data_IF_862134375500
#
_entry.id   IF_862134375500
#
_cell.length_a   1.000
_cell.length_b   1.000
_cell.length_c   1.000
_cell.angle_alpha   90.00
_cell.angle_beta   90.00
_cell.angle_gamma   90.00
#
_symmetry.space_group_name_H-M   'P 1'
#
loop_
_entity.id
_entity.type
_entity.pdbx_description
1 polymer ?
#
# COMPACT_ATOMS: atom_id res chain seq x y z
N UNK A 1 -26.90 -15.32 -14.34
CA UNK A 1 -28.05 -14.99 -12.52
C UNK A 1 -27.86 -14.16 -12.02
N UNK A 2 -28.88 -13.80 -11.82
CA UNK A 2 -29.64 -12.74 -11.20
C UNK A 2 -29.38 -12.54 -9.60
N UNK A 3 -29.04 -11.63 -9.33
CA UNK A 3 -28.67 -10.91 -7.81
C UNK A 3 -29.59 -11.41 -6.66
N UNK A 4 -30.40 -12.71 -7.21
CA UNK A 4 -31.29 -13.59 -5.65
C UNK A 4 -30.86 -15.00 -5.29
N UNK A 5 -29.70 -15.46 -5.95
CA UNK A 5 -28.79 -16.74 -6.11
C UNK A 5 -28.52 -16.11 -4.85
N UNK A 6 -27.32 -15.02 -4.36
CA UNK A 6 -26.65 -14.65 -3.42
C UNK A 6 -27.59 -14.61 -1.82
N UNK A 7 -29.12 -14.28 -2.34
CA UNK A 7 -29.39 -13.97 -0.97
C UNK A 7 -29.38 -15.68 0.16
N UNK A 8 -29.61 -16.47 -0.91
CA UNK A 8 -29.80 -17.93 0.15
C UNK A 8 -28.21 -18.28 1.06
N UNK A 9 -27.50 -18.27 0.31
CA UNK A 9 -25.76 -18.48 1.22
C UNK A 9 -25.51 -16.92 1.93
N UNK A 10 -26.05 -15.84 1.72
CA UNK A 10 -25.93 -14.55 2.84
C UNK A 10 -26.83 -14.76 3.78
N UNK A 11 -28.01 -15.41 3.98
CA UNK A 11 -29.06 -15.71 4.96
C UNK A 11 -28.77 -16.20 6.40
N UNK A 12 -27.61 -17.49 5.76
CA UNK A 12 -27.14 -18.06 7.12
C UNK A 12 -26.55 -17.47 8.38
N UNK A 13 -25.82 -16.53 7.67
CA UNK A 13 -24.77 -15.55 8.37
C UNK A 13 -25.31 -14.38 9.45
N UNK A 14 -26.97 -13.93 9.58
CA UNK A 14 -27.26 -13.41 9.84
C UNK A 14 -27.61 -12.75 11.29
N UNK A 15 -27.37 -14.08 12.06
CA UNK A 15 -27.45 -14.27 13.74
C UNK A 15 -25.91 -14.72 14.31
N UNK A 16 -25.57 -13.46 15.42
CA UNK A 16 -24.92 -13.82 16.79
C UNK A 16 -23.64 -13.46 16.96
N UNK A 17 -22.86 -13.13 15.85
CA UNK A 17 -21.43 -12.65 16.32
C UNK A 17 -20.80 -11.12 15.56
N UNK A 18 -20.76 -10.08 16.43
CA UNK A 18 -20.02 -8.67 15.96
C UNK A 18 -18.56 -9.59 15.90
N UNK A 19 -18.52 -10.21 14.84
CA UNK A 19 -17.31 -10.35 13.61
C UNK A 19 -16.23 -8.66 14.23
N UNK A 20 -15.32 -8.71 15.00
CA UNK A 20 -14.49 -7.57 15.36
C UNK A 20 -13.77 -7.30 13.83
N UNK A 21 -13.74 -5.51 13.78
CA UNK A 21 -12.92 -5.10 12.53
C UNK A 21 -12.17 -5.65 11.80
N UNK A 22 -11.50 -6.25 10.68
CA UNK A 22 -10.70 -6.59 10.47
C UNK A 22 -8.82 -5.52 10.50
N UNK A 23 -8.10 -6.25 11.13
CA UNK A 23 -6.58 -5.63 10.81
C UNK A 23 -6.27 -4.75 9.33
N UNK A 24 -5.99 -3.81 9.51
CA UNK A 24 -5.50 -2.87 8.23
C UNK A 24 -4.02 -3.04 7.98
N UNK A 25 -3.56 -3.78 6.98
CA UNK A 25 -2.43 -4.30 6.50
C UNK A 25 -1.91 -3.12 5.41
N UNK A 26 -1.16 -2.28 5.93
CA UNK A 26 -0.38 -0.94 5.12
C UNK A 26 1.64 -2.00 4.39
N UNK A 27 1.27 -1.28 3.60
CA UNK A 27 2.78 -1.62 2.82
C UNK A 27 3.57 -0.73 2.98
N UNK A 28 4.52 -1.21 3.82
CA UNK A 28 5.74 -0.28 4.10
C UNK A 28 7.07 -0.71 3.28
N UNK A 29 6.97 0.39 1.88
CA UNK A 29 8.44 0.23 1.20
C UNK A 29 9.87 0.77 1.08
N UNK A 30 9.78 1.76 2.68
CA UNK A 30 10.76 2.35 3.04
C UNK A 30 10.44 3.01 4.47
N UNK A 31 11.46 3.92 5.04
CA UNK A 31 10.96 4.56 6.25
C UNK A 31 9.86 5.46 6.31
N UNK A 32 9.60 6.41 4.96
CA UNK A 32 8.57 7.36 5.10
C UNK A 32 7.51 6.54 4.92
N UNK A 33 7.29 5.42 4.02
CA UNK A 33 6.33 4.81 3.91
C UNK A 33 5.74 4.07 4.93
N UNK A 34 6.50 3.96 6.10
CA UNK A 34 6.34 2.99 7.58
C UNK A 34 6.07 4.14 8.27
N UNK A 35 6.46 5.65 8.37
CA UNK A 35 5.82 6.24 9.37
C UNK A 35 4.71 6.53 8.99
N UNK A 36 4.74 7.17 7.68
CA UNK A 36 3.23 7.48 7.25
C UNK A 36 2.05 6.50 7.32
N UNK A 37 2.36 4.98 7.09
CA UNK A 37 1.17 3.99 7.64
C UNK A 37 0.82 4.23 8.69
N UNK A 38 1.75 3.99 9.64
CA UNK A 38 1.48 4.07 10.94
C UNK A 38 0.81 5.39 11.52
N UNK A 39 1.62 6.45 11.59
CA UNK A 39 0.44 7.79 11.83
C UNK A 39 -0.67 7.55 11.23
N UNK A 40 -1.18 7.19 10.07
CA UNK A 40 -2.26 7.01 9.51
C UNK A 40 -3.31 6.16 9.96
N UNK A 41 -3.06 5.03 10.34
CA UNK A 41 -4.11 4.36 11.54
C UNK A 41 -3.75 3.09 10.93
N UNK A 42 -2.54 2.31 10.60
CA UNK A 42 -2.15 0.90 9.73
C UNK A 42 -2.20 0.35 11.43
N UNK A 43 -2.70 -0.95 11.54
CA UNK A 43 -2.31 -2.26 12.56
C UNK A 43 -1.31 -2.71 12.29
N UNK A 44 -0.77 -3.19 11.28
CA UNK A 44 0.01 -3.67 10.82
C UNK A 44 0.87 -3.04 9.85
N UNK A 45 2.25 -3.48 9.46
CA UNK A 45 2.93 -3.18 8.29
C UNK A 45 3.61 -4.55 7.56
N UNK A 46 3.77 -4.69 6.12
CA UNK A 46 4.48 -5.87 5.57
C UNK A 46 5.42 -4.92 4.64
N UNK A 47 6.83 -5.57 5.09
CA UNK A 47 7.76 -5.12 4.35
C UNK A 47 8.79 -6.02 4.02
N UNK A 48 9.84 -5.97 3.02
CA UNK A 48 10.82 -6.63 3.04
C UNK A 48 12.12 -5.97 3.13
N UNK A 49 13.63 -6.82 3.38
CA UNK A 49 15.06 -6.35 3.71
C UNK A 49 15.66 -6.41 2.17
N UNK A 50 16.50 -6.37 2.12
CA UNK A 50 17.10 -6.78 1.27
C UNK A 50 17.37 -8.03 0.30
N UNK A 51 16.82 -8.91 0.86
CA UNK A 51 16.73 -10.23 0.23
C UNK A 51 15.42 -11.29 0.11
N UNK A 52 14.85 -11.95 -0.74
CA UNK A 52 13.55 -12.73 -0.89
C UNK A 52 12.34 -12.30 -0.87
N UNK A 53 12.40 -11.36 -0.53
CA UNK A 53 10.55 -10.60 -0.86
C UNK A 53 10.55 -9.84 -2.42
N UNK A 54 9.29 -10.60 -2.52
CA UNK A 54 8.84 -9.64 -4.29
C UNK A 54 9.28 -8.30 -4.41
N UNK A 55 8.98 -7.62 -5.20
CA UNK A 55 8.95 -6.11 -5.60
C UNK A 55 10.49 -5.36 -5.13
N UNK A 56 11.80 -6.01 -5.78
CA UNK A 56 12.91 -5.40 -5.70
C UNK A 56 13.18 -4.27 -6.13
N UNK A 57 12.36 -3.32 -6.41
CA UNK A 57 12.27 -1.39 -6.59
C UNK A 57 11.89 -0.88 -5.88
N UNK A 58 11.31 -1.17 -4.89
CA UNK A 58 10.68 -0.59 -3.61
C UNK A 58 12.34 -0.04 -2.69
N UNK A 59 12.56 0.92 -2.18
CA UNK A 59 13.35 1.43 -1.74
C UNK A 59 14.02 0.01 -0.90
N UNK A 60 12.98 -0.29 -0.08
CA UNK A 60 13.14 -1.67 0.89
C UNK A 60 14.05 -1.25 2.45
N UNK A 61 14.21 -1.77 3.26
CA UNK A 61 14.81 -2.07 4.01
C UNK A 61 16.31 -2.66 4.16
N UNK A 62 17.53 -2.29 4.24
CA UNK A 62 18.06 -3.70 5.09
C UNK A 62 18.54 -4.32 5.79
N UNK A 63 18.64 -5.37 6.19
CA UNK A 63 18.58 -6.64 6.97
C UNK A 63 18.92 -6.03 8.68
N UNK A 64 19.80 -5.09 8.17
CA UNK A 64 20.63 -4.12 9.55
C UNK A 64 19.24 -3.79 10.28
N UNK A 65 18.45 -2.58 9.67
CA UNK A 65 18.04 -1.83 9.78
C UNK A 65 16.64 -2.40 10.63
N UNK A 66 16.06 -3.84 10.20
CA UNK A 66 15.37 -4.48 10.97
C UNK A 66 14.68 -4.53 12.34
N UNK A 67 15.91 -4.15 13.40
CA UNK A 67 16.01 -4.13 14.55
C UNK A 67 14.99 -2.52 14.92
N UNK A 68 15.41 -2.16 14.41
CA UNK A 68 15.00 -0.16 14.55
C UNK A 68 13.83 -0.47 14.20
N UNK A 69 13.55 -0.76 12.64
CA UNK A 69 12.22 -0.92 11.94
C UNK A 69 10.72 -1.31 12.73
N UNK A 70 11.36 -2.49 13.45
CA UNK A 70 10.41 -3.52 14.31
C UNK A 70 10.24 -2.64 15.88
N UNK A 71 11.26 -2.00 16.03
CA UNK A 71 11.27 -0.97 17.94
C UNK A 71 9.95 0.17 17.35
N UNK A 72 10.42 1.05 15.70
CA UNK A 72 9.43 1.93 15.87
C UNK A 72 7.95 1.77 15.32
N UNK A 73 8.45 0.19 15.25
CA UNK A 73 6.51 -0.31 14.84
C UNK A 73 5.58 -0.69 15.95
N UNK A 74 6.63 -1.32 16.99
CA UNK A 74 6.11 -1.69 17.97
C UNK A 74 5.69 -0.75 19.62
N UNK A 75 7.03 0.65 18.99
CA UNK A 75 6.38 1.80 20.07
C UNK A 75 5.17 2.35 19.55
N UNK A 76 4.17 2.22 18.69
CA UNK A 76 3.17 2.37 18.59
C UNK A 76 2.44 1.58 18.31
N UNK A 77 2.18 0.43 18.50
CA UNK A 77 1.49 -0.76 18.71
C UNK A 77 1.27 -1.47 17.29
N UNK A 78 1.81 -1.42 16.37
CA UNK A 78 2.23 -1.97 14.72
C UNK A 78 2.87 -2.99 14.68
N UNK A 79 1.93 -4.17 14.31
CA UNK A 79 2.57 -5.77 13.82
C UNK A 79 3.57 -5.19 12.40
N UNK A 80 4.75 -6.46 12.63
CA UNK A 80 5.65 -5.99 11.45
C UNK A 80 5.47 -7.46 10.68
N UNK A 81 5.35 -7.63 9.09
CA UNK A 81 5.34 -8.69 8.56
C UNK A 81 6.51 -8.56 7.75
N UNK A 82 7.24 -9.88 8.03
CA UNK A 82 8.55 -9.67 6.60
C UNK A 82 8.17 -10.51 5.64
N UNK A 83 8.20 -10.42 4.18
CA UNK A 83 8.07 -11.27 3.09
C UNK A 83 9.63 -11.46 2.53
N UNK A 84 8.66 -12.67 2.88
CA UNK A 84 10.12 -14.00 2.51
C UNK A 84 9.28 -15.20 1.34
N UNK A 85 8.67 -14.05 0.43
CA UNK A 85 7.97 -14.63 -0.83
C UNK A 85 8.16 -14.84 -2.40
N UNK A 86 9.46 -14.75 -2.61
CA UNK A 86 10.12 -15.19 -3.55
C UNK A 86 10.36 -16.89 -4.07
N UNK A 87 10.24 -17.07 -5.10
CA UNK A 87 9.78 -18.71 -5.44
C UNK A 87 12.01 -18.74 -5.16
N UNK A 88 11.89 -19.95 -4.50
CA UNK A 88 13.63 -20.01 -3.78
C UNK A 88 14.07 -20.85 -4.76
N UNK A 89 15.30 -21.13 -5.05
CA UNK A 89 16.12 -21.61 -6.04
C UNK A 89 17.66 -22.61 -4.73
N UNK A 90 18.26 -23.75 -5.23
CA UNK A 90 18.57 -24.45 -4.17
C UNK A 90 19.32 -22.88 -3.71
N UNK A 91 20.57 -22.50 -4.26
CA UNK A 91 21.43 -21.21 -3.81
C UNK A 91 21.07 -20.28 -2.98
N UNK A 92 19.13 -20.17 -3.04
CA UNK A 92 19.17 -19.31 -1.74
C UNK A 92 19.19 -19.95 -0.60
N UNK A 93 18.99 -21.03 -0.48
CA UNK A 93 19.36 -22.26 0.84
C UNK A 93 20.38 -21.91 1.82
N UNK A 94 21.48 -21.68 1.04
CA UNK A 94 22.76 -21.06 1.58
C UNK A 94 22.58 -19.65 2.50
N UNK A 95 21.82 -18.95 1.69
CA UNK A 95 21.74 -17.92 2.96
C UNK A 95 20.68 -17.53 3.59
N UNK A 96 19.59 -18.39 3.62
CA UNK A 96 18.06 -18.25 4.34
C UNK A 96 18.33 -17.96 4.97
N UNK A 97 18.86 -19.12 5.86
CA UNK A 97 19.21 -19.51 7.44
C UNK A 97 19.54 -18.16 8.59
N UNK A 98 20.38 -17.72 7.97
CA UNK A 98 21.24 -16.55 8.81
C UNK A 98 20.21 -15.52 8.42
N UNK A 99 19.49 -15.40 7.72
CA UNK A 99 18.42 -14.13 7.16
C UNK A 99 17.21 -14.19 8.25
N UNK A 100 16.94 -15.74 8.23
CA UNK A 100 15.72 -16.16 8.96
C UNK A 100 15.85 -15.81 10.66
N UNK A 101 17.15 -16.09 10.99
CA UNK A 101 17.36 -15.85 11.86
C UNK A 101 17.55 -14.52 12.66
N UNK A 102 18.09 -13.70 11.99
CA UNK A 102 18.14 -11.99 12.00
C UNK A 102 16.96 -11.41 11.95
N UNK A 103 15.51 -11.98 10.98
CA UNK A 103 14.15 -11.68 11.39
C UNK A 103 13.99 -12.36 12.77
N UNK A 104 13.75 -13.23 13.26
CA UNK A 104 13.31 -13.87 14.60
C UNK A 104 14.41 -12.63 16.03
N UNK A 105 15.72 -12.52 15.81
CA UNK A 105 16.32 -11.48 16.56
C UNK A 105 15.57 -10.34 16.83
N UNK A 106 15.41 -9.40 15.40
CA UNK A 106 14.87 -8.88 15.26
C UNK A 106 13.38 -8.75 15.90
N UNK A 107 13.06 -9.58 16.27
CA UNK A 107 11.11 -9.67 17.31
C UNK A 107 10.33 -9.06 15.75
N UNK A 108 10.06 -9.91 14.34
CA UNK A 108 9.17 -9.60 13.45
C UNK A 108 8.17 -10.40 13.87
N UNK A 109 6.49 -9.82 13.90
CA UNK A 109 5.41 -10.45 14.17
C UNK A 109 5.16 -11.99 12.95
N UNK A 110 5.70 -11.78 12.01
CA UNK A 110 5.27 -12.92 10.89
C UNK A 110 5.57 -13.00 9.57
N UNK A 111 6.57 -13.85 9.10
CA UNK A 111 6.83 -14.38 7.88
C UNK A 111 5.92 -14.19 6.54
N UNK A 112 5.95 -14.09 5.63
CA UNK A 112 5.38 -13.65 4.68
C UNK A 112 6.07 -15.17 3.83
N UNK A 113 5.62 -16.21 3.38
CA UNK A 113 6.23 -17.66 2.83
C UNK A 113 5.04 -17.69 1.47
N UNK A 114 5.65 -18.33 0.64
CA UNK A 114 5.04 -19.10 -0.50
C UNK A 114 5.66 -20.37 -0.84
N UNK A 115 6.95 -20.77 -0.67
CA UNK A 115 7.92 -21.60 -1.02
C UNK A 115 7.78 -22.58 0.46
N UNK A 116 7.43 -23.83 0.00
CA UNK A 116 7.43 -24.90 0.96
C UNK A 116 8.63 -25.20 2.07
N UNK A 117 9.66 -24.76 0.50
CA UNK A 117 11.16 -24.89 1.54
C UNK A 117 11.55 -23.46 2.65
N UNK A 118 11.06 -23.03 1.81
CA UNK A 118 11.34 -21.53 2.76
C UNK A 118 9.91 -21.53 4.02
N UNK A 119 9.33 -22.22 3.99
CA UNK A 119 8.62 -22.32 5.60
C UNK A 119 9.10 -23.65 6.11
N UNK A 120 9.87 -24.49 5.35
CA UNK A 120 10.60 -25.17 6.70
C UNK A 120 11.83 -24.94 7.48
N UNK A 121 12.51 -24.17 6.27
CA UNK A 121 13.44 -22.85 6.94
C UNK A 121 13.12 -21.94 8.19
N UNK A 122 12.25 -21.67 7.76
CA UNK A 122 11.14 -20.80 8.74
C UNK A 122 10.86 -20.89 10.32
N UNK A 123 10.20 -22.38 10.33
CA UNK A 123 9.98 -22.98 11.62
C UNK A 123 11.34 -23.42 12.22
N UNK A 124 12.38 -23.53 11.28
CA UNK A 124 13.66 -24.02 11.83
C UNK A 124 14.30 -22.77 12.62
N UNK A 125 14.76 -21.67 11.91
CA UNK A 125 15.50 -20.72 11.92
C UNK A 125 15.12 -19.67 12.42
N UNK A 126 13.56 -19.23 12.62
CA UNK A 126 12.98 -18.66 13.08
C UNK A 126 11.72 -18.95 13.83
N UNK A 127 11.64 -19.45 14.35
CA UNK A 127 10.68 -20.43 15.56
C UNK A 127 9.62 -19.25 16.30
N UNK A 128 9.71 -18.66 16.33
CA UNK A 128 8.79 -17.19 17.56
C UNK A 128 8.35 -16.51 16.70
N UNK A 129 8.76 -16.02 15.04
CA UNK A 129 7.99 -15.69 14.17
C UNK A 129 6.50 -16.49 13.99
N UNK A 130 5.44 -15.79 13.80
CA UNK A 130 4.06 -16.21 12.52
C UNK A 130 4.57 -16.71 11.44
N UNK A 131 3.69 -17.79 10.83
CA UNK A 131 4.20 -17.89 9.92
C UNK A 131 2.52 -17.72 9.19
N UNK A 132 2.57 -16.71 7.75
CA UNK A 132 1.48 -16.17 7.13
C UNK A 132 1.73 -16.74 5.50
N UNK A 133 0.89 -17.26 4.74
CA UNK A 133 0.94 -17.97 3.36
C UNK A 133 1.03 -16.55 2.62
N UNK A 134 1.71 -16.35 2.04
CA UNK A 134 1.64 -15.15 0.55
C UNK A 134 0.62 -15.71 -0.18
N UNK A 135 0.05 -14.82 -0.95
CA UNK A 135 -0.62 -15.07 -2.14
C UNK A 135 -0.20 -15.57 -3.74
N UNK A 136 1.06 -15.43 -3.44
CA UNK A 136 2.24 -15.88 -4.60
C UNK A 136 1.92 -18.25 -4.06
N UNK A 137 0.90 -18.35 -2.99
CA UNK A 137 1.12 -19.86 -2.85
C UNK A 137 0.01 -19.83 -3.65
N UNK A 138 -0.94 -19.17 -4.24
CA UNK A 138 -2.10 -19.29 -4.80
C UNK A 138 -3.83 -20.06 -4.39
N UNK A 139 -3.77 -19.96 -3.05
CA UNK A 139 -4.55 -20.53 -1.74
C UNK A 139 -5.96 -19.83 -2.16
N UNK A 140 -6.65 -21.03 -3.04
CA UNK A 140 -8.07 -20.70 -3.71
C UNK A 140 -8.91 -21.58 -2.57
N UNK A 141 -8.82 -22.27 -2.19
CA UNK A 141 -9.89 -23.50 -1.19
C UNK A 141 -9.27 -23.69 -0.10
N UNK A 142 -10.25 -24.75 0.78
CA UNK A 142 -10.35 -24.82 2.14
C UNK A 142 -8.86 -25.81 2.19
N UNK A 143 -9.37 -26.75 1.19
CA UNK A 143 -8.21 -28.19 1.05
C UNK A 143 -6.45 -27.38 1.56
N UNK A 144 -6.34 -26.57 0.56
CA UNK A 144 -4.97 -26.02 0.23
C UNK A 144 -4.65 -25.25 1.42
N UNK A 145 -5.53 -24.44 2.17
CA UNK A 145 -5.31 -24.02 3.12
C UNK A 145 -5.25 -24.67 4.46
N UNK A 146 -5.56 -25.99 4.58
CA UNK A 146 -6.06 -26.61 5.56
C UNK A 146 -4.05 -27.86 5.65
N UNK A 147 -3.77 -27.79 4.75
CA UNK A 147 -2.26 -28.56 4.32
C UNK A 147 -1.60 -27.05 4.53
N UNK A 148 -1.16 -25.82 4.53
CA UNK A 148 -0.63 -25.13 4.77
C UNK A 148 -0.91 -24.81 6.20
N UNK A 149 -2.17 -24.96 6.96
CA UNK A 149 -2.26 -25.13 8.85
C UNK A 149 -1.24 -26.17 8.99
N UNK A 150 -1.54 -27.47 9.24
CA UNK A 150 -1.18 -28.29 9.39
C UNK A 150 0.55 -28.04 9.25
N UNK A 151 0.94 -27.49 8.20
CA UNK A 151 2.49 -27.53 7.89
C UNK A 151 2.79 -26.02 9.20
N UNK A 152 2.11 -25.54 9.62
CA UNK A 152 2.16 -24.36 11.03
C UNK A 152 1.88 -23.21 10.26
N UNK A 153 1.16 -23.06 9.17
CA UNK A 153 1.06 -21.37 9.15
C UNK A 153 -0.32 -20.91 9.57
N UNK A 154 -0.40 -19.80 10.50
CA UNK A 154 -1.45 -18.90 11.34
C UNK A 154 -2.40 -18.10 10.45
N UNK A 155 -1.78 -18.02 9.23
CA UNK A 155 -2.24 -16.69 8.07
C UNK A 155 -2.59 -17.25 6.88
N UNK A 156 -4.11 -17.10 5.89
CA UNK A 156 -4.06 -17.38 4.75
C UNK A 156 -4.14 -16.12 3.87
N UNK A 157 -2.99 -15.75 3.37
CA UNK A 157 -3.43 -14.66 2.05
C UNK A 157 -4.13 -15.40 0.72
N UNK A 158 -5.30 -14.78 0.97
CA UNK A 158 -6.21 -15.20 -0.41
C UNK A 158 -5.52 -15.16 -1.43
N UNK A 159 -5.78 -15.89 -2.21
CA UNK A 159 -5.81 -16.12 -3.76
C UNK A 159 -6.62 -14.64 -4.65
N UNK A 160 -5.98 -13.72 -5.18
CA UNK A 160 -6.51 -12.54 -5.48
C UNK A 160 -7.92 -12.48 -6.45
N UNK A 161 -8.16 -13.68 -6.85
CA UNK A 161 -8.74 -14.45 -7.89
C UNK A 161 -10.06 -15.10 -7.41
N UNK A 162 -10.08 -15.35 -5.83
CA UNK A 162 -11.22 -15.44 -5.77
C UNK A 162 -12.72 -14.44 -5.09
N UNK A 163 -13.71 -15.16 -5.44
CA UNK A 163 -14.99 -14.24 -5.09
C UNK A 163 -15.49 -13.82 -3.85
N UNK A 164 -16.11 -13.16 -3.33
CA UNK A 164 -16.50 -13.07 -2.02
C UNK A 164 -16.99 -14.40 -1.28
N UNK A 165 -18.00 -15.07 -2.19
CA UNK A 165 -18.83 -15.92 -2.08
C UNK A 165 -17.72 -17.30 -1.91
N UNK A 166 -16.68 -17.51 -2.41
CA UNK A 166 -15.57 -18.56 -2.76
C UNK A 166 -15.06 -18.06 -1.23
N UNK A 167 -14.29 -16.55 -0.88
CA UNK A 167 -14.13 -17.08 0.45
C UNK A 167 -14.68 -16.97 1.64
N UNK A 168 -16.30 -16.90 1.60
CA UNK A 168 -17.22 -17.28 2.51
C UNK A 168 -17.57 -18.90 2.39
N UNK A 169 -17.23 -19.50 1.51
CA UNK A 169 -17.25 -21.04 1.08
C UNK A 169 -16.49 -21.86 2.25
N UNK A 170 -14.47 -20.82 1.77
CA UNK A 170 -13.48 -21.39 2.09
C UNK A 170 -13.77 -21.14 3.84
N UNK A 171 -14.33 -19.92 4.31
CA UNK A 171 -14.08 -19.44 5.85
C UNK A 171 -14.84 -20.58 6.27
N UNK A 172 -16.00 -21.19 6.27
CA UNK A 172 -17.00 -22.43 6.76
C UNK A 172 -16.25 -23.58 7.47
N UNK A 173 -15.29 -24.37 6.39
CA UNK A 173 -14.33 -25.08 6.04
C UNK A 173 -13.34 -25.02 6.78
N UNK A 174 -12.93 -23.82 8.10
CA UNK A 174 -11.51 -23.52 7.80
C UNK A 174 -11.55 -23.35 9.89
N UNK A 175 -10.73 -23.93 10.44
CA UNK A 175 -10.39 -23.72 11.77
C UNK A 175 -10.78 -22.14 11.91
N UNK A 176 -11.33 -21.66 13.25
CA UNK A 176 -11.36 -20.58 13.36
C UNK A 176 -9.98 -19.32 13.62
N UNK A 177 -9.12 -20.58 14.54
CA UNK A 177 -7.43 -20.15 14.51
C UNK A 177 -6.78 -19.86 12.79
N UNK A 178 -6.91 -20.42 12.17
CA UNK A 178 -6.44 -20.08 10.98
C UNK A 178 -7.12 -18.79 10.38
N UNK A 179 -6.35 -17.56 10.45
CA UNK A 179 -6.68 -16.39 9.52
C UNK A 179 -6.66 -16.53 8.09
N UNK A 180 -7.80 -15.43 8.19
CA UNK A 180 -8.12 -15.08 6.48
C UNK A 180 -7.54 -13.69 6.21
N UNK A 181 -6.41 -13.27 5.14
CA UNK A 181 -6.10 -12.58 4.82
C UNK A 181 -6.68 -11.73 3.31
N UNK A 182 -6.95 -10.83 3.21
CA UNK A 182 -7.68 -10.23 1.62
C UNK A 182 -7.10 -9.18 1.27
N UNK A 183 -6.92 -9.09 -0.13
CA UNK A 183 -6.16 -7.13 -1.04
C UNK A 183 -7.58 -6.58 -0.74
N UNK A 184 -7.86 -5.34 -0.78
CA UNK A 184 -8.71 -4.88 -0.57
C UNK A 184 -9.02 -3.41 -1.54
N UNK A 185 -7.16 -3.03 -1.62
CA UNK A 185 -6.99 -1.91 -2.67
C UNK A 185 -5.52 -2.12 -3.75
N UNK A 186 -6.01 -1.43 -4.43
CA UNK A 186 -4.51 -1.23 -5.02
C UNK A 186 -4.52 -2.03 -6.57
N UNK A 187 -3.14 -2.41 -7.26
CA UNK A 187 -2.75 -2.64 -8.66
C UNK A 187 -3.88 -4.31 -8.57
N UNK A 188 -4.32 -4.55 -9.40
CA UNK A 188 -4.43 -5.77 -9.64
C UNK A 188 -3.72 -6.40 -10.97
N UNK A 189 -3.21 -7.71 -10.86
CA UNK A 189 -2.53 -8.46 -11.57
C UNK A 189 -3.58 -9.52 -12.90
N UNK A 190 -2.94 -9.94 -13.72
CA UNK A 190 -3.26 -10.26 -15.10
C UNK A 190 -3.12 -12.19 -14.73
N UNK A 191 -2.38 -12.49 -14.07
CA UNK A 191 -1.84 -13.43 -14.13
C UNK A 191 -2.04 -14.10 -12.51
N UNK A 192 -2.29 -15.63 -12.30
CA UNK A 192 -2.23 -16.42 -11.17
C UNK A 192 -1.75 -15.61 -10.37
N UNK A 193 -2.16 -14.88 -9.33
CA UNK A 193 -1.62 -14.99 -8.49
C UNK A 193 0.36 -14.33 -8.46
N UNK A 194 0.34 -13.22 -9.49
CA UNK A 194 1.43 -12.60 -10.00
C UNK A 194 2.58 -13.66 -11.05
N UNK A 195 2.40 -14.70 -10.61
CA UNK A 195 3.06 -15.83 -12.18
C UNK A 195 3.00 -15.50 -13.38
N UNK A 196 4.19 -14.93 -13.53
CA UNK A 196 4.01 -14.00 -15.35
C UNK A 196 5.07 -14.26 -15.51
N UNK A 197 4.94 -14.97 -16.88
CA UNK A 197 6.74 -15.13 -17.73
C UNK A 197 6.75 -13.61 -18.71
N UNK A 198 6.04 -13.09 -18.83
CA UNK A 198 5.95 -11.80 -19.69
C UNK A 198 7.12 -11.11 -19.52
N UNK A 199 7.21 -10.62 -18.42
CA UNK A 199 8.67 -9.80 -17.56
C UNK A 199 9.84 -10.64 -18.18
N UNK A 200 9.73 -11.48 -17.73
CA UNK A 200 10.95 -12.25 -18.24
C UNK A 200 11.18 -12.50 -19.77
N UNK A 201 10.72 -12.45 -20.32
CA UNK A 201 10.89 -12.92 -21.53
C UNK A 201 10.81 -11.58 -22.86
N UNK A 202 10.51 -10.64 -22.59
CA UNK A 202 10.68 -9.49 -22.60
C UNK A 202 11.53 -8.20 -22.50
N UNK A 203 11.91 -8.49 -20.66
CA UNK A 203 13.13 -7.31 -20.20
C UNK A 203 14.20 -8.02 -19.91
N UNK A 204 13.82 -10.04 -19.61
CA UNK A 204 14.84 -10.17 -18.60
C UNK A 204 15.04 -10.18 -17.52
N UNK A 205 13.72 -9.79 -16.44
CA UNK A 205 13.41 -9.66 -15.28
C UNK A 205 12.54 -10.58 -14.95
N UNK A 206 12.41 -11.26 -14.23
CA UNK A 206 11.35 -12.85 -13.69
C UNK A 206 10.01 -11.49 -12.71
N UNK A 207 9.22 -11.82 -13.16
CA UNK A 207 7.96 -11.53 -11.81
C UNK A 207 8.07 -12.48 -10.38
N UNK A 208 8.44 -13.51 -10.89
CA UNK A 208 8.64 -14.91 -9.49
C UNK A 208 9.61 -14.37 -8.66
N UNK A 209 11.00 -13.90 -8.92
CA UNK A 209 11.95 -13.24 -8.14
C UNK A 209 11.81 -11.81 -8.00
N UNK A 210 10.54 -11.29 -7.81
CA UNK A 210 10.07 -9.66 -7.42
C UNK A 210 10.99 -8.46 -8.59
N UNK A 211 11.72 -8.77 -9.82
CA UNK A 211 12.17 -7.96 -10.72
C UNK A 211 11.47 -7.07 -11.78
N UNK A 212 10.12 -7.76 -11.72
CA UNK A 212 9.06 -7.17 -12.21
C UNK A 212 8.61 -5.87 -13.19
N UNK A 213 8.95 -5.74 -14.31
CA UNK A 213 8.61 -4.76 -15.10
C UNK A 213 7.15 -3.97 -15.22
N UNK A 214 6.39 -4.72 -15.09
CA UNK A 214 5.13 -5.33 -15.18
C UNK A 214 4.52 -4.87 -16.60
N UNK A 215 5.27 -5.39 -17.42
CA UNK A 215 5.15 -5.33 -18.87
C UNK A 215 3.77 -6.06 -19.25
N UNK A 216 2.87 -6.43 -18.27
CA UNK A 216 1.15 -6.53 -18.21
C UNK A 216 0.54 -5.37 -18.46
N UNK A 217 1.27 -4.50 -18.25
CA UNK A 217 0.23 -2.67 -18.94
C UNK A 217 1.06 -1.41 -19.18
N UNK A 218 1.98 -2.29 -20.36
CA UNK A 218 2.27 -1.57 -21.76
C UNK A 218 1.61 -1.85 -22.74
N UNK A 219 1.55 -1.47 -23.72
CA UNK A 219 1.23 -0.94 -24.54
C UNK A 219 1.27 -2.00 -25.83
N UNK A 220 0.84 -3.02 -26.06
CA UNK A 220 1.01 -3.88 -27.38
C UNK A 220 0.27 -4.12 -28.62
N UNK A 221 0.38 -3.99 -29.62
CA UNK A 221 0.11 -4.69 -30.97
C UNK A 221 0.29 -6.20 -30.85
N UNK A 222 -0.83 -7.10 -31.09
CA UNK A 222 -0.64 -8.46 -31.48
C UNK A 222 -0.50 -8.67 -33.13
N UNK A 223 0.88 -8.72 -33.09
CA UNK A 223 0.95 -8.91 -34.79
C UNK A 223 1.25 -10.68 -35.06
N UNK A 224 0.10 -11.15 -36.59
CA UNK A 224 0.65 -12.33 -36.41
C UNK A 224 1.19 -12.81 -38.26
N UNK A 225 2.14 -13.81 -37.45
CA UNK A 225 3.24 -13.83 -38.65
C UNK A 225 3.32 -13.93 -39.75
N UNK A 226 2.10 -14.67 -39.91
CA UNK A 226 1.49 -14.83 -41.60
C UNK A 226 0.61 -13.59 -42.45
N UNK A 227 0.53 -12.40 -41.23
CA UNK A 227 -0.14 -10.81 -41.36
C UNK A 227 0.82 -9.43 -41.35
N UNK A 228 2.05 -9.79 -41.85
CA UNK A 228 2.70 -8.65 -41.48
C UNK A 228 2.13 -7.31 -41.75
N UNK A 229 2.36 -6.28 -40.37
CA UNK A 229 1.50 -5.34 -40.80
C UNK A 229 -0.06 -4.74 -40.48
N UNK A 230 -0.77 -5.84 -40.19
CA UNK A 230 -1.75 -5.78 -39.68
C UNK A 230 -1.46 -5.93 -38.55
N UNK A 231 -2.21 -4.85 -37.72
CA UNK A 231 -2.43 -4.76 -36.13
C UNK A 231 -3.87 -5.25 -35.45
N UNK A 232 -3.46 -6.57 -34.39
CA UNK A 232 -5.21 -7.02 -33.71
C UNK A 232 -4.55 -5.85 -32.38
N UNK A 233 -5.71 -5.06 -32.35
CA UNK A 233 -5.83 -4.36 -31.08
C UNK A 233 -6.84 -5.72 -29.94
N UNK A 234 -6.65 -5.34 -28.70
CA UNK A 234 -6.94 -5.92 -27.39
C UNK A 234 -8.29 -5.51 -26.58
N UNK A 235 -9.14 -5.75 -27.25
CA UNK A 235 -10.59 -5.06 -26.69
C UNK A 235 -11.72 -5.78 -26.55
N UNK A 236 -12.81 -5.96 -25.43
CA UNK A 236 -13.63 -7.08 -25.22
C UNK A 236 -14.68 -7.07 -25.09
N UNK A 237 -15.71 -8.03 -25.81
CA UNK A 237 -17.16 -7.72 -26.46
C UNK A 237 -17.84 -8.82 -25.40
N UNK A 238 -19.25 -9.11 -25.40
CA UNK A 238 -20.15 -10.01 -24.94
C UNK A 238 -20.04 -11.26 -24.76
N UNK A 239 -19.10 -11.80 -25.42
CA UNK A 239 -17.98 -13.32 -25.30
C UNK A 239 -16.57 -13.16 -25.06
N UNK A 240 -16.02 -12.43 -24.60
CA UNK A 240 -14.20 -11.97 -24.06
C UNK A 240 -13.67 -11.86 -25.20
N UNK A 241 -12.29 -11.45 -25.21
CA UNK A 241 -11.27 -11.19 -24.36
C UNK A 241 -10.28 -10.86 -24.27
N UNK A 242 -9.44 -9.86 -24.13
CA UNK A 242 -9.12 -8.80 -24.61
C UNK A 242 -7.48 -8.67 -22.96
N UNK A 243 -6.14 -8.63 -23.42
CA UNK A 243 -5.25 -8.85 -22.58
C UNK A 243 -4.70 -7.51 -22.03
N UNK A 244 -4.56 -7.31 -21.02
CA UNK A 244 -3.11 -6.40 -20.44
C UNK A 244 -3.76 -4.64 -19.62
N UNK A 245 -4.72 -4.63 -19.38
CA UNK A 245 -5.10 -3.60 -18.43
C UNK A 245 -6.15 -3.23 -17.49
N UNK A 246 -5.66 -4.34 -16.15
CA UNK A 246 -6.94 -3.93 -14.78
C UNK A 246 -7.05 -2.82 -14.43
N UNK A 247 -8.43 -2.95 -14.06
CA UNK A 247 -8.60 -1.87 -13.20
C UNK A 247 -7.70 -2.26 -11.53
N UNK A 248 -7.47 -1.07 -11.01
CA UNK A 248 -7.28 -1.21 -9.77
C UNK A 248 -8.16 -1.46 -8.84
N UNK A 249 -8.07 -2.09 -7.85
CA UNK A 249 -8.69 -2.92 -7.12
C UNK A 249 -9.10 -1.86 -5.65
N UNK A 250 -10.42 -1.95 -5.67
CA UNK A 250 -11.03 -0.53 -4.22
C UNK A 250 -12.17 -1.66 -3.61
N UNK A 251 -12.02 -1.90 -2.71
CA UNK A 251 -13.12 -2.35 -1.69
C UNK A 251 -13.67 -1.31 -0.86
N UNK A 252 -13.21 -0.34 -0.76
CA UNK A 252 -13.64 0.82 0.51
C UNK A 252 -15.64 0.65 0.69
N UNK A 253 -16.00 0.21 0.42
CA UNK A 253 -17.44 0.39 0.39
C UNK A 253 -18.19 -0.50 0.58
N UNK A 254 -17.17 -1.85 0.85
CA UNK A 254 -17.38 -3.60 1.00
C UNK A 254 -16.92 -3.57 1.97
N UNK A 255 -15.73 -3.22 3.45
CA UNK A 255 -15.56 -3.87 4.40
C UNK A 255 -16.26 -4.39 5.12
N UNK A 256 -17.23 -3.74 5.09
CA UNK A 256 -18.75 -4.22 6.27
C UNK A 256 -18.80 -6.08 5.69
N UNK A 257 -18.98 -6.05 4.09
CA UNK A 257 -19.11 -7.58 3.69
C UNK A 257 -17.95 -8.56 3.83
N UNK A 258 -16.90 -7.73 3.66
CA UNK A 258 -15.20 -8.71 4.10
C UNK A 258 -15.26 -8.89 5.56
N UNK A 259 -15.77 -7.93 6.88
CA UNK A 259 -16.13 -8.34 7.84
C UNK A 259 -16.77 -9.48 8.71
N UNK A 260 -18.41 -9.88 7.53
CA UNK A 260 -19.17 -10.30 8.10
C UNK A 260 -18.91 -11.78 7.44
N UNK A 261 -17.90 -12.32 6.26
CA UNK A 261 -17.85 -12.90 6.05
C UNK A 261 -16.42 -13.93 6.67
N UNK A 262 -16.14 -13.13 8.15
CA UNK A 262 -15.02 -13.74 8.82
C UNK A 262 -13.13 -14.00 8.24
N UNK A 263 -13.48 -12.50 7.58
CA UNK A 263 -11.68 -11.95 6.81
C UNK A 263 -11.21 -11.11 8.33
N UNK A 264 -10.10 -11.44 8.59
CA UNK A 264 -9.39 -11.15 9.56
C UNK A 264 -8.48 -9.96 9.29
N UNK A 265 -7.86 -9.78 7.84
CA UNK A 265 -6.88 -8.55 7.88
C UNK A 265 -6.99 -8.52 6.51
N UNK A 266 -7.61 -6.69 6.12
CA UNK A 266 -7.66 -6.07 4.79
C UNK A 266 -6.58 -5.66 4.80
N UNK A 267 -5.58 -6.07 3.35
CA UNK A 267 -4.42 -5.94 3.05
C UNK A 267 -4.23 -4.85 1.99
N UNK A 268 -3.90 -3.22 2.05
CA UNK A 268 -3.08 -2.73 1.13
C UNK A 268 -2.10 -2.94 -0.18
N UNK A 269 -2.61 -2.96 -1.46
CA UNK A 269 -1.23 -3.73 -1.82
C UNK A 269 -0.94 -2.28 -2.35
N UNK A 270 0.86 -1.94 -2.10
CA UNK A 270 1.39 -0.45 -2.61
C UNK A 270 2.97 -0.62 -2.57
N UNK A 271 3.49 -1.44 -2.20
CA UNK A 271 4.91 -1.23 -1.67
C UNK A 271 6.00 -0.29 -2.09
N UNK A 272 5.73 -0.41 -4.11
CA UNK A 272 6.38 0.29 -4.61
C UNK A 272 5.59 1.86 -4.48
N UNK A 273 4.47 2.50 -3.74
CA UNK A 273 4.37 3.40 -4.25
C UNK A 273 4.50 4.24 -2.75
N UNK A 274 4.65 5.64 -3.48
CA UNK A 274 5.29 6.88 -1.89
C UNK A 274 4.39 7.36 -0.67
N UNK A 275 5.08 7.63 -0.25
CA UNK A 275 4.72 7.55 1.52
C UNK A 275 3.04 8.42 1.28
N UNK A 276 2.87 9.61 -0.36
CA UNK A 276 1.71 10.03 -0.18
C UNK A 276 0.43 8.98 -0.48
N UNK A 277 0.82 8.07 -1.04
CA UNK A 277 -0.10 7.11 -2.11
C UNK A 277 -0.72 6.15 -0.33
N UNK A 278 -0.01 5.45 0.34
CA UNK A 278 0.35 5.19 1.60
C UNK A 278 -0.57 5.64 2.70
N UNK A 279 -0.35 7.02 3.28
CA UNK A 279 -1.30 7.79 3.75
C UNK A 279 -2.23 8.32 3.43
N UNK A 280 -2.76 8.30 1.99
CA UNK A 280 -4.06 8.72 1.81
C UNK A 280 -5.00 7.76 1.58
N UNK A 281 -4.58 6.34 1.32
CA UNK A 281 -5.00 5.14 1.15
C UNK A 281 -5.17 4.73 2.70
N UNK A 282 -4.42 4.74 3.28
CA UNK A 282 -4.63 3.94 5.03
C UNK A 282 -5.43 4.84 5.80
N UNK A 283 -4.98 6.26 5.87
CA UNK A 283 -6.49 7.18 5.95
C UNK A 283 -7.94 6.63 5.71
N UNK A 284 -8.45 6.52 4.59
CA UNK A 284 -9.65 6.17 3.86
C UNK A 284 -10.13 4.98 4.54
N UNK A 285 -8.68 3.81 4.41
CA UNK A 285 -9.85 2.42 4.92
C UNK A 285 -9.99 2.77 6.69
N UNK A 286 -9.24 3.60 7.27
CA UNK A 286 -8.76 3.55 8.99
C UNK A 286 -10.45 4.24 9.04
N UNK A 287 -10.81 5.26 8.12
CA UNK A 287 -11.67 5.69 9.18
C UNK A 287 -12.93 5.12 8.62
N UNK A 288 -13.37 4.05 7.38
CA UNK A 288 -14.64 3.40 7.69
C UNK A 288 -14.16 2.48 8.53
N UNK A 289 -12.81 2.04 8.18
CA UNK A 289 -13.02 0.50 9.54
C UNK A 289 -13.58 1.17 10.91
N UNK A 290 -13.41 2.10 11.36
CA UNK A 290 -14.17 3.29 12.58
C UNK A 290 -15.42 3.37 12.52
N UNK A 291 -16.28 3.05 11.27
CA UNK A 291 -17.06 3.18 11.08
C UNK A 291 -18.18 4.48 10.60
N UNK A 292 -16.80 5.51 9.70
CA UNK A 292 -17.43 6.32 8.90
C UNK A 292 -18.15 5.39 7.66
N UNK A 293 -18.88 6.67 7.07
CA UNK A 293 -19.73 6.17 5.67
C UNK A 293 -18.47 6.05 4.89
N UNK A 294 -18.20 5.24 3.96
CA UNK A 294 -17.21 4.94 3.06
C UNK A 294 -17.34 5.81 1.56
N UNK A 295 -18.83 6.38 1.54
CA UNK A 295 -18.86 7.88 0.44
C UNK A 295 -18.42 8.90 0.65
N UNK A 296 -18.19 9.48 2.08
CA UNK A 296 -17.49 10.81 2.72
C UNK A 296 -15.90 10.22 2.19
N UNK A 297 -15.31 9.21 2.67
CA UNK A 297 -13.87 8.71 2.03
C UNK A 297 -13.69 8.23 0.37
N UNK A 298 -14.26 8.28 -0.36
CA UNK A 298 -14.48 7.24 -1.58
C UNK A 298 -13.98 8.08 -2.86
N UNK A 299 -13.83 9.79 -2.53
CA UNK A 299 -13.32 10.40 -3.13
C UNK A 299 -11.77 11.12 -2.66
N UNK A 300 -11.51 10.48 -1.37
CA UNK A 300 -9.76 10.69 -1.17
C UNK A 300 -9.31 9.61 -1.97
N UNK A 301 -9.88 8.62 -2.74
CA UNK A 301 -8.86 7.75 -3.20
C UNK A 301 -8.67 7.86 -4.35
N UNK A 302 -9.55 9.01 -4.96
CA UNK A 302 -9.24 9.23 -6.03
C UNK A 302 -8.13 10.72 -6.36
N UNK A 303 -7.33 10.52 -5.05
CA UNK A 303 -6.47 11.87 -5.20
C UNK A 303 -5.32 11.57 -5.64
N UNK A 304 -5.14 9.92 -4.90
CA UNK A 304 -3.78 9.56 -5.27
C UNK A 304 -3.39 8.84 -6.60
N UNK A 305 -2.48 8.09 -6.98
CA UNK A 305 -2.03 7.86 -8.39
C UNK A 305 -2.78 6.67 -8.23
N UNK A 306 -3.64 6.21 -9.24
CA UNK A 306 -4.73 5.47 -9.56
C UNK A 306 -5.20 5.21 -11.23
N UNK A 307 -5.87 3.91 -11.43
CA UNK A 307 -6.22 3.52 -12.41
C UNK A 307 -7.72 3.28 -12.35
N UNK A 308 -8.93 3.17 -13.23
CA UNK A 308 -10.20 3.47 -13.30
C UNK A 308 -10.37 2.54 -11.82
N UNK A 309 -10.87 2.18 -10.91
CA UNK A 309 -11.28 0.88 -10.07
C UNK A 309 -12.29 0.37 -9.97
N UNK A 310 -12.23 -0.92 -9.63
CA UNK A 310 -12.90 -1.96 -10.29
C UNK A 310 -13.14 -2.77 -8.57
N UNK A 311 -13.89 -3.54 -8.66
CA UNK A 311 -14.12 -4.67 -7.26
C UNK A 311 -12.83 -5.79 -7.03
N UNK A 312 -12.11 -6.30 -8.51
CA UNK A 312 -11.32 -7.01 -8.65
C UNK A 312 -12.44 -8.41 -8.99
N UNK A 313 -12.49 -9.55 -8.41
CA UNK A 313 -12.98 -10.87 -8.27
C UNK A 313 -14.20 -10.90 -7.73
N UNK A 314 -14.36 -9.90 -6.53
CA UNK A 314 -15.46 -10.48 -5.49
C UNK A 314 -16.63 -10.79 -5.90
N UNK A 315 -17.25 -9.76 -6.64
CA UNK A 315 -18.80 -9.58 -6.99
C UNK A 315 -18.64 -9.75 -8.94
N UNK A 316 -17.59 -10.79 -9.20
CA UNK A 316 -17.89 -10.81 -10.81
C UNK A 316 -16.31 -11.28 -11.25
N UNK A 317 -16.22 -11.59 -12.75
CA UNK A 317 -14.45 -11.55 -13.54
C UNK A 317 -14.47 -9.93 -13.04
N UNK A 318 -12.84 -9.73 -13.27
CA UNK A 318 -12.28 -8.62 -12.86
C UNK A 318 -12.06 -7.41 -14.22
N UNK A 319 -12.24 -6.40 -14.11
CA UNK A 319 -12.72 -5.22 -15.29
C UNK A 319 -11.50 -5.16 -15.92
N UNK A 320 -10.83 -4.72 -17.13
CA UNK A 320 -10.27 -4.05 -17.84
C UNK A 320 -10.42 -2.54 -17.80
N UNK A 321 -9.28 -1.55 -18.18
CA UNK A 321 -9.70 -0.38 -18.92
C UNK A 321 -8.32 -0.80 -20.08
N UNK A 322 -9.42 -0.74 -21.35
CA UNK A 322 -8.62 -0.45 -22.70
C UNK A 322 -8.67 0.35 -23.14
N UNK A 323 -9.19 1.69 -22.85
CA UNK A 323 -9.51 3.08 -23.14
C UNK A 323 -8.51 3.88 -22.82
N UNK A 324 -7.51 3.68 -21.89
CA UNK A 324 -5.99 4.45 -21.29
C UNK A 324 -4.93 3.69 -20.17
N UNK A 325 -3.89 3.56 -20.94
CA UNK A 325 -2.73 3.29 -19.98
C UNK A 325 -2.25 4.12 -18.71
N UNK A 326 -2.67 5.31 -18.71
CA UNK A 326 -2.23 6.58 -18.08
C UNK A 326 -2.66 6.27 -16.58
N UNK A 327 -2.35 6.41 -15.83
CA UNK A 327 -2.49 7.05 -14.35
C UNK A 327 -3.12 8.18 -14.04
N UNK A 328 -4.17 7.95 -13.57
CA UNK A 328 -4.40 9.29 -12.94
C UNK A 328 -4.36 9.91 -12.11
N UNK A 329 -4.22 11.04 -11.92
CA UNK A 329 -3.14 11.59 -11.07
C UNK A 329 -3.38 12.87 -10.74
N UNK A 330 -4.64 13.47 -9.94
CA UNK A 330 -4.98 14.50 -10.20
C UNK A 330 -4.43 15.71 -8.88
N UNK A 331 -3.74 15.17 -8.08
CA UNK A 331 -3.07 15.81 -6.83
C UNK A 331 -1.69 15.38 -6.60
N UNK A 332 -0.78 16.37 -6.43
CA UNK A 332 0.97 16.73 -6.18
C UNK A 332 0.28 16.84 -4.74
N UNK A 333 1.09 16.29 -3.52
CA UNK A 333 2.02 16.29 -2.50
C UNK A 333 2.65 17.28 -2.06
N UNK A 334 1.87 18.68 -1.74
CA UNK A 334 2.47 20.11 -1.80
C UNK A 334 3.94 20.38 -0.92
N UNK A 335 3.38 19.95 0.44
CA UNK A 335 3.91 20.07 1.45
C UNK A 335 3.94 19.47 2.46
N UNK A 336 4.92 19.11 3.51
CA UNK A 336 4.75 18.11 4.92
C UNK A 336 5.78 19.23 5.96
N UNK A 337 4.46 19.22 6.84
CA UNK A 337 4.63 19.73 8.03
C UNK A 337 5.61 19.71 8.81
N UNK A 338 6.75 20.18 9.34
CA UNK A 338 7.76 20.23 11.03
C UNK A 338 6.75 20.78 11.88
N UNK A 339 6.62 22.14 12.12
CA UNK A 339 6.43 22.61 12.78
C UNK A 339 5.32 23.70 12.59
N UNK A 340 3.93 24.16 13.37
CA UNK A 340 2.34 25.09 13.52
C UNK A 340 3.06 25.58 15.07
N UNK A 341 3.07 27.15 15.10
CA UNK A 341 3.33 27.88 15.67
C UNK A 341 1.80 28.95 15.77
N UNK A 342 1.49 29.57 16.78
CA UNK A 342 0.67 30.60 16.74
C UNK A 342 1.30 31.96 16.52
N UNK A 343 0.61 32.97 15.77
CA UNK A 343 1.13 34.02 14.94
C UNK A 343 0.07 34.99 14.49
N UNK A 344 -0.70 35.75 16.01
CA UNK A 344 -1.68 36.38 15.74
C UNK A 344 -2.84 36.01 15.73
N UNK A 345 -3.76 36.16 14.93
CA UNK A 345 -5.29 35.72 14.23
C UNK A 345 -4.98 34.21 13.66
N UNK A 346 -3.64 33.53 13.02
CA UNK A 346 -3.27 32.93 12.14
C UNK A 346 -2.01 31.90 12.45
N UNK A 347 -1.59 30.79 11.84
CA UNK A 347 -0.85 30.00 12.26
C UNK A 347 0.01 29.80 11.28
N UNK A 348 1.52 30.00 12.04
CA UNK A 348 2.66 29.86 10.94
C UNK A 348 3.14 28.76 10.74
N UNK A 349 3.40 28.05 9.76
CA UNK A 349 3.37 26.72 9.59
C UNK A 349 4.87 26.47 8.86
N UNK A 350 6.05 25.94 9.09
CA UNK A 350 7.18 25.61 8.67
C UNK A 350 7.64 23.89 8.11
N UNK A 351 8.15 23.66 7.13
CA UNK A 351 8.27 22.44 6.89
C UNK A 351 8.92 22.18 5.29
N UNK A 352 8.66 21.53 4.61
CA UNK A 352 9.36 20.73 3.24
C UNK A 352 8.58 20.92 1.78
N UNK A 353 8.75 21.25 1.45
CA UNK A 353 8.08 21.56 0.24
C UNK A 353 8.44 20.65 -0.55
N UNK A 354 7.62 20.03 -1.09
CA UNK A 354 7.42 18.51 -1.56
C UNK A 354 6.93 18.35 -3.47
N UNK A 355 6.21 19.07 -3.30
CA UNK A 355 5.98 19.53 -5.11
C UNK A 355 5.87 21.61 -4.80
N UNK A 356 5.61 21.54 -6.25
CA UNK A 356 5.45 23.13 -6.42
C UNK A 356 4.19 23.96 -5.95
N UNK A 357 4.07 24.85 -4.99
CA UNK A 357 2.72 25.88 -4.87
C UNK A 357 3.40 27.05 -4.83
N UNK A 358 2.10 28.29 -4.65
CA UNK A 358 2.54 29.46 -5.19
C UNK A 358 1.37 30.43 -3.55
N UNK A 359 2.11 31.42 -3.59
CA UNK A 359 1.13 32.50 -2.32
C UNK A 359 0.16 32.78 -3.16
N UNK A 360 -0.74 32.16 -2.39
CA UNK A 360 -2.85 32.03 -2.16
C UNK A 360 -3.17 31.28 -2.88
N UNK A 361 -2.34 29.84 -3.24
CA UNK A 361 -2.53 28.55 -3.70
C UNK A 361 -3.60 27.94 -2.89
N UNK A 362 -5.05 27.17 -3.16
CA UNK A 362 -5.53 26.61 -2.23
C UNK A 362 -4.91 25.53 -2.03
N UNK A 363 -4.98 24.80 -0.89
CA UNK A 363 -4.47 23.61 -0.23
C UNK A 363 -5.21 22.99 0.35
N UNK A 364 -5.30 21.35 0.14
CA UNK A 364 -5.56 21.02 0.84
C UNK A 364 -5.21 19.63 2.13
N UNK A 365 -5.83 20.06 3.16
CA UNK A 365 -5.07 19.38 4.46
C UNK A 365 -5.51 17.88 4.33
N UNK A 366 -4.28 16.92 4.05
CA UNK A 366 -4.83 15.45 5.13
C UNK A 366 -3.71 15.34 6.26
N UNK A 367 -4.60 14.92 7.21
CA UNK A 367 -4.48 14.66 8.85
C UNK A 367 -4.71 13.48 9.00
N UNK A 368 -4.46 12.46 9.96
CA UNK A 368 -4.71 11.30 10.46
C UNK A 368 -6.24 11.83 11.16
N UNK A 369 -7.12 11.19 10.91
CA UNK A 369 -8.50 10.76 12.20
C UNK A 369 -9.13 12.33 12.02
N UNK A 370 -9.17 13.10 10.90
CA UNK A 370 -9.75 14.61 10.85
C UNK A 370 -10.16 14.44 9.21
N UNK A 371 -11.66 15.32 9.18
CA UNK A 371 -12.05 15.94 7.68
C UNK A 371 -10.85 16.85 7.34
N UNK A 372 -10.45 16.17 5.41
CA UNK A 372 -10.03 17.18 4.40
C UNK A 372 -10.54 18.71 5.19
N UNK A 373 -9.77 19.61 5.05
CA UNK A 373 -9.65 20.88 4.98
C UNK A 373 -9.12 21.81 4.28
N UNK A 374 -9.92 23.19 3.79
CA UNK A 374 -8.99 23.44 2.53
C UNK A 374 -8.79 25.01 3.46
N UNK A 375 -7.36 25.53 3.17
CA UNK A 375 -7.04 26.76 3.08
C UNK A 375 -5.84 27.54 2.06
N UNK A 376 -5.68 28.87 2.15
CA UNK A 376 -5.28 29.28 1.04
C UNK A 376 -3.59 29.45 1.61
N UNK A 377 -2.56 29.40 1.09
CA UNK A 377 -1.27 29.45 1.74
C UNK A 377 -0.69 31.13 1.57
N UNK A 378 -0.68 31.99 2.44
CA UNK A 378 -0.41 33.29 2.30
C UNK A 378 1.17 33.52 3.10
N UNK A 379 1.63 34.51 2.97
CA UNK A 379 2.84 34.99 3.37
C UNK A 379 4.06 33.85 3.02
N UNK A 380 4.12 33.52 1.99
CA UNK A 380 5.20 32.11 1.49
C UNK A 380 5.97 32.81 1.60
N UNK A 381 7.34 32.48 2.72
CA UNK A 381 8.64 32.39 2.42
C UNK A 381 9.16 31.13 2.21
N UNK A 382 10.67 31.34 1.66
CA UNK A 382 11.21 30.48 1.84
C UNK A 382 12.65 30.61 3.15
N UNK A 383 13.08 29.82 3.75
CA UNK A 383 13.28 29.45 4.80
C UNK A 383 15.31 29.09 4.30
N UNK A 384 16.02 29.80 3.64
CA UNK A 384 17.59 29.10 3.20
C UNK A 384 18.01 28.39 4.56
N UNK A 385 18.33 27.12 3.78
CA UNK A 385 19.77 26.33 5.36
C UNK A 385 20.87 27.02 5.51
N UNK A 386 20.80 27.75 6.63
CA UNK A 386 22.43 28.17 7.61
C UNK A 386 22.25 27.11 7.95
N UNK A 387 23.29 26.03 7.34
CA UNK A 387 23.47 24.48 8.39
C UNK A 387 23.13 23.89 9.13
N UNK A 388 21.32 23.60 9.42
CA UNK A 388 21.07 22.73 10.05
C UNK A 388 20.99 21.27 9.14
N UNK A 389 22.40 20.60 10.36
CA UNK A 389 22.51 19.36 9.67
C UNK A 389 21.58 18.47 10.97
N UNK A 390 20.76 18.09 9.64
CA UNK A 390 19.64 17.14 10.20
C UNK A 390 20.63 15.67 10.28
N UNK A 391 20.79 15.00 11.80
CA UNK A 391 21.60 14.30 12.19
C UNK A 391 21.00 13.06 11.80
N UNK A 392 21.44 12.09 10.64
CA UNK A 392 20.97 11.02 10.25
C UNK A 392 20.33 9.90 11.06
N UNK A 393 20.69 9.77 12.35
CA UNK A 393 20.13 9.06 12.96
C UNK A 393 19.63 9.21 14.47
N UNK A 394 19.31 10.94 14.61
CA UNK A 394 19.24 11.37 15.94
C UNK A 394 20.25 12.26 16.53
N UNK A 395 20.58 13.40 16.53
CA UNK A 395 21.51 14.13 17.09
C UNK A 395 22.35 14.07 18.21
N UNK A 396 23.44 14.53 18.51
CA UNK A 396 24.02 14.52 19.74
C UNK A 396 23.52 15.97 20.38
N UNK A 397 23.99 16.08 21.66
CA UNK A 397 23.62 16.92 22.57
C UNK A 397 24.39 18.73 22.01
N UNK A 398 23.47 19.38 21.59
CA UNK A 398 24.70 20.73 21.03
C UNK A 398 23.80 22.03 21.54
N UNK A 399 24.09 22.87 22.07
CA UNK A 399 23.46 24.18 22.65
C UNK A 399 23.51 25.50 21.80
N UNK A 400 22.08 26.00 21.08
CA UNK A 400 22.52 26.75 20.27
C UNK A 400 23.19 28.30 20.23
N UNK A 401 24.00 29.07 19.21
CA UNK A 401 24.49 30.54 19.72
C UNK A 401 23.50 31.21 18.15
N UNK A 402 22.75 31.55 18.12
CA UNK A 402 22.22 32.59 17.91
C UNK A 402 22.36 33.09 16.45
N UNK A 403 21.19 33.51 15.41
CA UNK A 403 20.21 33.80 15.73
C UNK A 403 19.10 34.12 14.41
N UNK A 404 18.23 32.80 14.45
CA UNK A 404 16.91 32.66 13.83
C UNK A 404 17.02 32.53 12.42
N UNK A 405 16.57 31.45 11.25
CA UNK A 405 16.51 31.33 10.17
C UNK A 405 15.86 32.84 9.46
N UNK A 406 16.37 33.10 8.58
CA UNK A 406 15.69 34.59 8.01
C UNK A 406 14.86 34.24 6.80
N UNK A 407 13.55 34.38 7.09
CA UNK A 407 12.46 34.20 6.39
C UNK A 407 12.62 35.51 5.00
N UNK A 408 12.73 34.89 4.09
CA UNK A 408 12.88 35.35 2.40
C UNK A 408 11.22 35.47 1.99
N UNK A 409 10.03 36.25 2.08
CA UNK A 409 9.09 36.41 0.88
C UNK A 409 9.48 35.89 -0.26
N UNK A 410 8.71 35.03 -0.69
CA UNK A 410 8.73 34.19 -2.21
C UNK A 410 7.50 34.29 -2.93
N UNK A 411 7.32 34.46 -4.05
CA UNK A 411 5.99 34.26 -4.97
C UNK A 411 5.80 33.24 -4.96
N UNK A 412 6.09 31.58 -5.04
CA UNK A 412 6.25 30.89 -5.59
C UNK A 412 7.37 29.61 -4.35
N UNK A 413 7.00 28.76 -4.17
CA UNK A 413 7.62 27.13 -3.40
C UNK A 413 7.63 26.11 -4.45
N UNK A 414 9.06 26.26 -4.84
CA UNK A 414 9.74 24.98 -6.03
C UNK A 414 10.86 24.40 -5.65
N UNK A 415 11.39 24.64 -5.18
CA UNK A 415 12.66 24.29 -4.61
C UNK A 415 12.34 22.27 -3.20
N UNK A 416 12.66 21.21 -3.84
CA UNK A 416 12.04 20.06 -3.45
C UNK A 416 12.36 19.96 -2.38
N UNK A 417 12.37 19.16 -0.95
CA UNK A 417 13.07 19.51 0.22
C UNK A 417 13.67 20.58 1.27
N UNK A 418 13.50 21.96 0.18
CA UNK A 418 14.26 22.60 0.86
C UNK A 418 12.88 23.14 2.14
N UNK A 419 13.19 23.90 3.15
CA UNK A 419 12.24 24.94 4.19
C UNK A 419 11.93 25.74 3.38
N UNK A 420 10.37 25.83 3.92
CA UNK A 420 9.27 26.66 3.72
C UNK A 420 8.50 27.09 4.65
N UNK A 421 8.07 28.22 4.81
CA UNK A 421 6.90 28.61 5.56
C UNK A 421 5.62 29.34 5.28
N UNK A 422 4.37 29.30 5.47
CA UNK A 422 3.89 30.07 5.43
C UNK A 422 2.44 30.32 6.53
N UNK A 423 1.36 31.25 5.93
CA UNK A 423 0.61 31.07 7.47
C UNK A 423 -0.97 30.57 6.85
N UNK A 424 -1.87 29.89 7.84
CA UNK A 424 -2.88 29.30 7.95
C UNK A 424 -3.69 29.69 8.58
N UNK A 425 -5.28 29.57 8.77
CA UNK A 425 -6.14 29.92 9.64
C UNK A 425 -6.56 28.93 10.57
N UNK A 426 -5.78 28.10 10.76
CA UNK A 426 -5.99 26.95 12.19
C UNK A 426 -4.94 26.38 12.20
N UNK A 427 -4.64 25.31 13.43
CA UNK A 427 -3.61 24.17 13.92
C UNK A 427 -3.22 23.27 13.16
N UNK A 428 -2.00 22.90 12.99
CA UNK A 428 -1.86 21.60 12.00
C UNK A 428 -0.85 20.83 12.91
N UNK A 429 -0.76 19.44 12.87
CA UNK A 429 0.37 18.80 13.39
C UNK A 429 1.53 18.51 12.60
N UNK A 430 2.72 17.90 13.02
CA UNK A 430 3.59 17.73 12.80
C UNK A 430 3.37 16.44 11.65
N UNK A 431 3.97 16.70 10.20
CA UNK A 431 3.61 15.23 9.10
C UNK A 431 2.11 15.30 9.06
N UNK A 432 1.49 16.59 9.03
CA UNK A 432 0.28 16.97 8.53
C UNK A 432 0.29 17.05 6.76
N UNK A 433 0.06 16.82 6.28
CA UNK A 433 0.29 16.90 4.38
C UNK A 433 -0.33 17.56 3.70
N UNK A 434 0.32 18.60 2.92
CA UNK A 434 -0.89 19.42 2.71
C UNK A 434 -0.52 18.98 0.87
N UNK A 435 -1.89 19.08 -0.03
CA UNK A 435 -2.01 18.41 -1.00
C UNK A 435 -2.57 19.28 -2.12
N UNK A 436 -1.87 19.57 -3.26
CA UNK A 436 -2.37 20.32 -4.11
C UNK A 436 -3.31 19.82 -5.84
N UNK A 437 -4.17 20.13 -5.91
CA UNK A 437 -4.96 19.67 -7.38
C UNK A 437 -4.25 20.37 -8.04
N UNK A 438 -3.72 19.04 -8.99
CA UNK A 438 -2.81 19.86 -10.42
C UNK A 438 -3.76 20.72 -11.49
N UNK A 439 -3.13 21.84 -11.48
CA UNK A 439 -4.07 22.26 -13.30
C UNK A 439 -4.07 21.26 -14.59
N UNK A 440 -5.33 21.49 -14.62
CA UNK A 440 -5.60 20.59 -15.60
C UNK A 440 -5.03 20.88 -17.28
N UNK A 441 -4.14 20.02 -17.19
CA UNK A 441 -3.47 19.97 -18.56
C UNK A 441 -4.61 20.03 -19.55
N UNK A 442 -5.19 20.71 -19.70
CA UNK A 442 -5.62 21.36 -21.39
C UNK A 442 -4.89 20.99 -22.58
N UNK A 443 -5.29 19.56 -23.22
CA UNK A 443 -4.33 19.50 -24.72
C UNK A 443 -3.97 20.18 -25.15
N UNK A 444 -2.87 20.06 -25.52
CA UNK A 444 -1.64 21.22 -26.00
C UNK A 444 -1.79 20.03 -27.40
#
# INVERSE_FOLDING_TARGET
MTFSSLGAAYGAYKDSQEHPAPELLAPAGGWEQLAYAIRFGADAVYLATDKFGLRKRATNFSLEDLPQVVGYAHDHGVHVHVTVNAQMHRADFDDLPRYLQAIDEAGADAVLVSDLGALRMARQYAPHVQIHVSTQASVSNAQSALVWHELGASRIVCAREMSLADIAAMREELPRELELEVFVHGAMCMAISGRCLISDYLTGRSATDGNCTQPCRWKYSLVEEKRPGEFFPVEEDERGSYMLNAKDMNMLAHLDELRRIGVDSVKIEGRNKRAFYVATVVNAYRQVLDGADPAAFAGELETVSHRPYGTGFYFGPAHQTPESDAYIRPYDWAFDVLECEPKGDVWRVVGLCRNRFWEGSELEVLAPHEPVRTCLALNVCHMPYEEVTIDERERPQWQPTSPQPLEMPVNCANRTMELYAFDIPFPVERHTIFRIQRASRTTK
#
